data_IF_395710702266
#
_entry.id   IF_395710702266
#
_cell.length_a   1.000
_cell.length_b   1.000
_cell.length_c   1.000
_cell.angle_alpha   90.00
_cell.angle_beta   90.00
_cell.angle_gamma   90.00
#
_symmetry.space_group_name_H-M   'P 1'
#
loop_
_entity.id
_entity.type
_entity.pdbx_description
1 polymer ?
#
# COMPACT_ATOMS: atom_id res chain seq x y z
N UNK A 1 -15.97 9.51 13.00
CA UNK A 1 -14.79 8.76 12.63
C UNK A 1 -13.50 8.90 13.78
N UNK A 2 -13.57 10.55 13.80
CA UNK A 2 -12.55 10.88 14.82
C UNK A 2 -12.47 9.90 16.27
N UNK A 3 -13.60 10.13 17.08
CA UNK A 3 -13.76 9.36 18.14
C UNK A 3 -12.89 7.87 18.07
N UNK A 4 -13.20 7.04 16.80
CA UNK A 4 -12.63 5.55 17.09
C UNK A 4 -11.07 5.94 16.47
N UNK A 5 -10.80 7.05 15.71
CA UNK A 5 -9.63 6.77 15.30
C UNK A 5 -8.63 6.88 16.28
N UNK A 6 -9.52 8.13 17.06
CA UNK A 6 -8.46 8.15 18.43
C UNK A 6 -8.43 7.39 19.53
N UNK A 7 -9.45 6.04 19.60
CA UNK A 7 -9.99 5.51 20.65
C UNK A 7 -8.15 4.02 19.98
N UNK A 8 -8.34 4.08 18.65
CA UNK A 8 -7.45 3.47 17.69
C UNK A 8 -5.68 3.85 18.36
N UNK A 9 -5.49 4.87 18.47
CA UNK A 9 -3.92 5.75 18.38
C UNK A 9 -4.23 5.47 19.98
N UNK A 10 -4.59 5.84 21.33
CA UNK A 10 -4.92 5.47 22.74
C UNK A 10 -4.69 3.80 22.89
N UNK A 11 -4.91 3.20 21.70
CA UNK A 11 -4.46 1.28 21.97
C UNK A 11 -3.19 1.13 21.27
N UNK A 12 -2.65 2.56 21.09
CA UNK A 12 -0.72 1.91 20.27
C UNK A 12 -0.99 1.80 18.60
N UNK A 13 -2.49 1.88 18.16
CA UNK A 13 -2.47 1.88 16.22
C UNK A 13 -1.72 2.75 16.04
N UNK A 14 -1.16 2.29 15.02
CA UNK A 14 0.55 3.71 13.78
C UNK A 14 -0.14 3.20 12.76
N UNK A 15 -1.07 2.26 12.21
CA UNK A 15 -1.46 2.36 10.47
C UNK A 15 -2.94 2.02 10.11
N UNK A 16 -2.69 2.86 9.69
CA UNK A 16 -4.55 2.31 8.64
C UNK A 16 -4.50 1.62 7.18
N UNK A 17 -5.17 0.75 7.00
CA UNK A 17 -4.83 0.11 5.56
C UNK A 17 -6.67 0.50 5.07
N UNK A 18 -6.08 -0.21 3.51
CA UNK A 18 -7.47 0.57 2.54
C UNK A 18 -7.64 -0.44 1.12
N UNK A 19 -8.35 -1.44 1.61
CA UNK A 19 -8.10 -2.27 0.31
C UNK A 19 -9.42 -1.89 -0.55
N UNK A 20 -8.85 -1.26 -1.22
CA UNK A 20 -9.53 -0.85 -2.89
C UNK A 20 -9.54 -1.67 -3.99
N UNK A 21 -10.80 -1.63 -5.01
CA UNK A 21 -10.90 -1.94 -6.01
C UNK A 21 -9.45 -1.15 -6.90
N UNK A 22 -10.04 0.64 -6.88
CA UNK A 22 -9.23 1.38 -7.72
C UNK A 22 -8.98 2.46 -6.49
N UNK A 23 -7.72 3.72 -7.19
CA UNK A 23 -7.86 4.90 -6.79
C UNK A 23 -9.49 5.95 -7.07
N UNK A 24 -9.94 6.12 -6.01
CA UNK A 24 -11.08 7.35 -6.57
C UNK A 24 -10.50 8.42 -6.38
N UNK A 25 -11.21 9.58 -7.48
CA UNK A 25 -10.88 10.81 -7.29
C UNK A 25 -11.88 11.77 -8.44
N UNK A 26 -12.93 12.50 -7.73
CA UNK A 26 -13.27 13.64 -8.04
C UNK A 26 -13.26 14.92 -7.60
N UNK A 27 -12.99 15.92 -7.63
CA UNK A 27 -13.05 17.36 -6.81
C UNK A 27 -13.94 17.31 -6.24
N UNK A 28 -14.48 17.79 -4.72
CA UNK A 28 -15.86 17.78 -3.89
C UNK A 28 -15.83 19.00 -3.45
N UNK A 29 -16.64 19.48 -2.62
CA UNK A 29 -17.23 20.04 -1.38
C UNK A 29 -17.50 19.60 -0.16
N UNK A 30 -17.35 19.89 0.98
CA UNK A 30 -18.14 19.01 2.11
C UNK A 30 -19.53 18.83 2.46
N UNK A 31 -20.23 20.03 1.43
CA UNK A 31 -21.49 20.56 1.67
C UNK A 31 -22.17 19.15 0.29
N UNK A 32 -21.39 19.27 -0.59
CA UNK A 32 -21.94 18.05 -1.67
C UNK A 32 -21.67 16.18 -0.67
N UNK A 33 -20.43 16.17 -0.23
CA UNK A 33 -20.61 14.71 0.59
C UNK A 33 -21.19 14.98 1.80
N UNK A 34 -21.77 15.54 2.53
CA UNK A 34 -22.94 15.82 3.34
C UNK A 34 -23.75 15.56 2.87
N UNK A 35 -24.48 16.15 1.66
CA UNK A 35 -25.67 15.80 1.07
C UNK A 35 -25.53 14.28 0.40
N UNK A 36 -24.66 13.60 -0.34
CA UNK A 36 -24.66 12.24 -0.33
C UNK A 36 -24.93 11.31 0.82
N UNK A 37 -24.01 11.65 2.07
CA UNK A 37 -24.19 10.83 3.13
C UNK A 37 -25.90 10.85 3.57
N UNK A 38 -26.08 12.35 3.56
CA UNK A 38 -27.49 12.56 4.13
C UNK A 38 -29.07 11.27 3.07
N UNK A 39 -28.64 11.34 1.55
CA UNK A 39 -29.21 10.50 0.52
C UNK A 39 -28.63 8.85 1.05
N UNK A 40 -27.57 8.63 1.28
CA UNK A 40 -27.21 6.83 1.91
C UNK A 40 -27.94 6.59 3.16
N UNK A 41 -28.28 7.06 3.73
CA UNK A 41 -29.44 7.39 5.50
C UNK A 41 -30.55 7.11 4.93
N UNK A 42 -31.16 7.57 3.81
CA UNK A 42 -32.48 7.62 3.14
C UNK A 42 -32.70 6.16 2.81
N UNK A 43 -31.75 5.61 2.32
CA UNK A 43 -31.78 4.06 1.21
C UNK A 43 -31.47 4.39 0.04
N UNK A 44 -31.47 6.09 -0.37
CA UNK A 44 -31.09 6.45 -1.82
C UNK A 44 -29.81 6.17 -2.61
N UNK A 45 -29.97 5.86 -4.03
CA UNK A 45 -28.82 5.73 -4.85
C UNK A 45 -27.60 6.93 -4.94
N UNK A 46 -26.58 6.70 -5.09
CA UNK A 46 -25.87 7.95 -5.46
C UNK A 46 -25.43 7.25 -7.12
N UNK A 47 -25.68 8.24 -8.11
CA UNK A 47 -25.07 8.67 -9.22
C UNK A 47 -23.34 7.89 -9.02
N UNK A 48 -22.96 7.28 -10.68
CA UNK A 48 -21.51 7.31 -10.67
C UNK A 48 -20.48 7.91 -10.30
N UNK A 49 -21.03 9.46 -10.15
CA UNK A 49 -20.05 11.20 -10.16
C UNK A 49 -20.29 11.57 -8.54
N UNK A 50 -21.30 11.06 -7.95
CA UNK A 50 -21.55 11.47 -6.47
C UNK A 50 -20.85 10.21 -5.53
N UNK A 51 -20.76 8.85 -6.12
CA UNK A 51 -19.97 8.04 -5.55
C UNK A 51 -19.04 7.63 -5.58
N UNK A 52 -18.01 8.65 -6.73
CA UNK A 52 -16.54 8.76 -6.67
C UNK A 52 -16.31 9.96 -5.82
N UNK A 53 -17.14 11.55 -5.78
CA UNK A 53 -16.98 12.59 -5.05
C UNK A 53 -17.09 12.18 -3.85
N UNK A 54 -17.72 11.19 -3.24
CA UNK A 54 -18.70 10.80 -1.75
C UNK A 54 -17.27 9.81 -1.62
N UNK A 55 -16.62 8.97 -2.14
CA UNK A 55 -15.24 7.95 -1.62
C UNK A 55 -14.06 8.57 -2.12
N UNK A 56 -13.79 9.72 -2.86
CA UNK A 56 -12.63 10.76 -2.05
C UNK A 56 -12.69 11.54 -1.35
N UNK A 57 -13.72 12.13 -0.57
CA UNK A 57 -14.14 12.85 0.44
C UNK A 57 -13.81 11.97 1.69
N UNK A 58 -14.33 10.93 2.05
CA UNK A 58 -14.38 10.33 3.25
C UNK A 58 -12.65 9.91 3.32
N UNK A 59 -12.26 9.09 1.97
CA UNK A 59 -10.63 9.06 2.34
C UNK A 59 -10.07 9.81 2.30
N UNK A 60 -10.13 11.07 1.85
CA UNK A 60 -9.20 12.02 2.09
C UNK A 60 -8.82 12.89 3.31
N UNK A 61 -10.67 12.41 3.89
CA UNK A 61 -10.43 12.75 5.57
C UNK A 61 -10.04 11.33 6.40
N UNK A 62 -9.94 10.60 5.98
CA UNK A 62 -9.22 9.34 7.00
C UNK A 62 -7.82 9.60 6.42
N UNK A 63 -7.30 9.85 5.37
CA UNK A 63 -5.48 9.91 5.60
C UNK A 63 -4.93 11.40 6.09
N UNK A 64 -5.91 12.31 6.17
CA UNK A 64 -5.94 13.57 6.74
C UNK A 64 -5.85 13.12 8.48
N UNK A 65 -6.58 12.81 8.99
CA UNK A 65 -7.00 11.76 10.29
C UNK A 65 -5.67 10.68 10.45
N UNK A 66 -5.07 10.33 9.43
CA UNK A 66 -3.46 9.54 10.25
C UNK A 66 -2.40 10.59 9.66
N UNK A 67 -2.46 11.57 8.87
CA UNK A 67 -1.50 12.41 8.67
C UNK A 67 -1.22 13.32 10.02
N UNK A 68 -2.01 13.53 10.67
CA UNK A 68 -2.63 14.42 12.01
C UNK A 68 -2.05 13.43 13.21
N UNK A 69 -1.93 12.29 13.35
CA UNK A 69 -1.48 11.28 14.45
C UNK A 69 -0.14 10.94 13.84
N UNK A 70 0.87 11.14 12.56
CA UNK A 70 1.53 10.26 11.99
C UNK A 70 1.46 9.19 11.91
N UNK A 71 0.44 8.25 11.51
CA UNK A 71 -0.29 7.12 11.19
C UNK A 71 0.80 7.14 9.94
N UNK A 72 0.85 6.04 9.42
CA UNK A 72 1.28 5.17 8.11
C UNK A 72 0.03 4.61 7.30
N UNK A 73 -0.30 4.95 6.37
CA UNK A 73 -1.57 4.75 5.48
C UNK A 73 -1.06 3.35 4.60
N UNK A 74 -1.90 2.70 4.60
CA UNK A 74 -1.65 1.91 3.34
C UNK A 74 -2.55 1.55 2.09
N UNK A 75 -2.31 1.37 1.01
CA UNK A 75 -3.37 1.14 -0.27
C UNK A 75 -3.24 -0.01 -0.66
N UNK A 76 -4.05 -1.05 -0.57
CA UNK A 76 -4.00 -2.15 -1.03
C UNK A 76 -5.21 -2.10 -2.44
N UNK A 77 -4.43 -2.49 -3.71
CA UNK A 77 -5.41 -1.97 -5.01
C UNK A 77 -5.60 -2.83 -6.06
N UNK A 78 -6.67 -2.97 -6.69
CA UNK A 78 -7.05 -3.93 -7.80
C UNK A 78 -6.77 -5.23 -7.81
N UNK A 79 -8.15 -5.65 -6.22
CA UNK A 79 -8.71 -6.79 -6.19
C UNK A 79 -9.99 -6.86 -6.88
N UNK A 80 -10.39 -8.25 -8.11
CA UNK A 80 -11.39 -8.36 -8.25
C UNK A 80 -12.14 -9.47 -7.74
N UNK A 81 -13.26 -8.87 -6.78
CA UNK A 81 -14.01 -9.56 -5.65
C UNK A 81 -14.76 -10.09 -6.32
N UNK A 82 -15.32 -11.72 -5.36
CA UNK A 82 -16.48 -12.58 -5.45
C UNK A 82 -17.03 -12.65 -6.76
N UNK A 83 -15.86 -12.55 -7.58
CA UNK A 83 -16.02 -13.11 -8.93
C UNK A 83 -17.39 -14.79 -9.46
N UNK A 84 -17.44 -15.33 -8.03
CA UNK A 84 -18.09 -16.61 -8.18
C UNK A 84 -19.52 -16.16 -7.36
N UNK A 85 -20.59 -15.44 -8.29
CA UNK A 85 -21.92 -15.31 -7.86
C UNK A 85 -22.72 -16.51 -7.44
N UNK A 86 -22.33 -18.10 -7.58
CA UNK A 86 -23.04 -18.82 -6.85
C UNK A 86 -21.97 -19.51 -5.37
N UNK A 87 -21.19 -19.30 -6.01
CA UNK A 87 -20.08 -19.79 -4.73
C UNK A 87 -20.17 -18.25 -3.11
N UNK A 88 -20.63 -16.95 -3.72
CA UNK A 88 -20.79 -16.13 -3.02
C UNK A 88 -22.39 -16.18 -2.21
N UNK A 89 -23.15 -16.26 -2.97
CA UNK A 89 -24.59 -16.77 -2.24
C UNK A 89 -24.22 -18.46 -1.08
N UNK A 90 -23.30 -18.95 -1.26
CA UNK A 90 -23.55 -19.94 -0.27
C UNK A 90 -22.51 -20.03 0.44
N UNK A 91 -21.19 -19.08 0.30
CA UNK A 91 -19.90 -19.11 1.23
C UNK A 91 -19.99 -17.65 1.86
N UNK A 92 -20.35 -16.66 0.78
CA UNK A 92 -19.99 -15.46 1.29
C UNK A 92 -18.35 -15.11 0.54
N UNK A 93 -17.83 -13.60 1.04
CA UNK A 93 -16.83 -13.27 0.97
C UNK A 93 -15.08 -14.03 1.52
N UNK A 94 -14.52 -13.88 1.19
CA UNK A 94 -12.99 -14.04 1.21
C UNK A 94 -12.96 -15.59 1.30
N UNK A 95 -13.36 -16.48 0.47
CA UNK A 95 -13.66 -17.82 -0.08
C UNK A 95 -12.71 -18.32 -1.21
N UNK A 96 -11.70 -18.04 -1.92
CA UNK A 96 -11.04 -17.71 -2.48
C UNK A 96 -11.65 -18.01 -3.98
N UNK A 97 -12.21 -17.03 -4.57
CA UNK A 97 -12.89 -16.83 -5.69
C UNK A 97 -12.70 -14.90 -5.95
N UNK A 98 -11.64 -14.52 -5.75
CA UNK A 98 -11.09 -12.99 -6.07
C UNK A 98 -9.92 -13.39 -7.03
N UNK A 99 -9.87 -12.22 -7.74
CA UNK A 99 -8.40 -12.62 -8.87
C UNK A 99 -7.80 -11.28 -8.80
N UNK A 100 -7.02 -10.97 -9.31
CA UNK A 100 -6.33 -10.08 -10.24
C UNK A 100 -7.42 -9.12 -11.28
N UNK A 101 -7.22 -7.65 -11.17
CA UNK A 101 -8.59 -7.02 -11.40
C UNK A 101 -7.37 -6.09 -12.51
N UNK A 102 -8.08 -5.23 -13.08
CA UNK A 102 -7.32 -4.17 -14.59
C UNK A 102 -6.10 -3.59 -13.59
N UNK A 103 -5.28 -2.73 -14.81
CA UNK A 103 -4.01 -1.55 -13.69
C UNK A 103 -4.83 -0.83 -13.62
N UNK A 104 -4.20 -0.17 -12.63
CA UNK A 104 -4.99 1.18 -12.07
C UNK A 104 -4.85 2.51 -13.13
N UNK A 105 -6.22 3.24 -12.55
CA UNK A 105 -5.72 4.49 -13.45
C UNK A 105 -4.37 5.56 -12.75
N UNK A 106 -3.70 5.66 -13.15
CA UNK A 106 -2.82 6.49 -12.53
C UNK A 106 -3.15 7.69 -12.78
N UNK A 107 -4.22 8.44 -13.06
CA UNK A 107 -4.11 9.60 -13.63
C UNK A 107 -5.10 10.01 -11.91
N UNK A 108 -6.06 9.04 -11.95
CA UNK A 108 -6.62 9.50 -10.49
C UNK A 108 -5.70 9.37 -9.27
N UNK A 109 -4.92 8.20 -9.13
CA UNK A 109 -4.00 8.23 -8.34
C UNK A 109 -3.61 8.97 -8.07
N UNK A 110 -2.63 10.02 -9.05
CA UNK A 110 -2.06 11.31 -8.98
C UNK A 110 -2.77 12.38 -8.19
N UNK A 111 -3.91 12.51 -8.63
CA UNK A 111 -4.48 13.32 -8.31
C UNK A 111 -5.24 13.51 -6.58
N UNK A 112 -5.48 11.90 -6.50
CA UNK A 112 -5.98 11.75 -4.91
C UNK A 112 -4.55 12.07 -3.96
N UNK A 113 -3.54 11.55 -4.49
CA UNK A 113 -2.08 12.11 -3.82
C UNK A 113 -1.96 12.99 -3.40
N UNK A 114 -1.48 13.75 -4.76
CA UNK A 114 -1.76 15.32 -4.69
C UNK A 114 -2.77 16.32 -3.99
N UNK A 115 -3.95 15.83 -3.80
CA UNK A 115 -4.91 16.55 -3.16
C UNK A 115 -4.67 16.61 -1.80
N UNK A 116 -4.22 15.68 -0.84
CA UNK A 116 -3.43 15.71 0.54
C UNK A 116 -1.91 16.43 0.35
N UNK A 117 -0.90 16.10 -0.67
CA UNK A 117 0.38 16.58 -0.84
C UNK A 117 0.39 18.27 -1.42
N UNK A 118 -0.68 18.39 -1.41
CA UNK A 118 -0.88 20.23 -2.12
C UNK A 118 -1.18 20.89 -0.70
N UNK A 119 -1.99 20.25 0.33
CA UNK A 119 -2.01 21.40 0.87
C UNK A 119 -0.96 20.41 2.96
N UNK A 120 0.28 20.42 2.19
CA UNK A 120 0.85 19.02 3.56
C UNK A 120 0.18 18.10 4.51
N UNK A 121 -0.56 17.68 3.66
CA UNK A 121 -1.09 16.21 4.49
C UNK A 121 -1.06 14.69 4.28
N UNK A 122 -0.42 14.11 3.41
CA UNK A 122 0.19 13.43 2.58
C UNK A 122 0.79 12.51 4.26
N UNK A 123 0.59 11.64 4.61
CA UNK A 123 0.89 11.11 5.30
C UNK A 123 1.78 10.05 5.27
N UNK A 124 2.85 9.12 5.54
CA UNK A 124 3.74 8.07 5.17
C UNK A 124 3.04 7.13 4.27
N UNK A 125 3.25 6.72 3.11
CA UNK A 125 1.90 6.09 2.58
C UNK A 125 3.16 4.88 2.19
N UNK A 126 2.31 3.00 1.71
CA UNK A 126 2.55 2.53 1.53
C UNK A 126 1.48 2.03 0.65
N UNK A 127 1.83 1.62 -0.79
CA UNK A 127 1.39 1.33 -1.81
C UNK A 127 1.77 0.31 -2.86
N UNK A 128 0.11 -0.98 -2.66
CA UNK A 128 0.38 -2.19 -2.72
C UNK A 128 -0.86 -2.45 -4.25
N UNK A 129 -0.09 -3.10 -4.97
CA UNK A 129 -0.78 -3.43 -6.41
C UNK A 129 -1.08 -4.51 -6.97
N UNK A 130 -1.99 -5.88 -6.81
CA UNK A 130 -2.38 -6.66 -7.46
C UNK A 130 -2.28 -6.62 -8.83
N UNK A 131 -2.06 -6.42 -9.63
CA UNK A 131 -1.99 -6.33 -11.31
C UNK A 131 -0.37 -5.71 -11.10
N UNK A 132 0.45 -7.46 -11.97
CA UNK A 132 1.82 -6.76 -11.87
C UNK A 132 2.43 -6.04 -13.62
N UNK A 133 1.21 -5.71 -14.22
CA UNK A 133 1.61 -4.64 -14.79
C UNK A 133 1.55 -3.17 -14.52
N UNK A 134 1.03 -3.29 -12.85
CA UNK A 134 1.35 -1.51 -12.55
C UNK A 134 2.55 -1.16 -11.32
N UNK A 135 3.45 -2.20 -11.93
CA UNK A 135 4.54 -2.26 -10.47
C UNK A 135 5.43 -0.92 -10.89
N UNK A 136 5.71 -0.73 -11.98
CA UNK A 136 6.74 0.61 -12.53
C UNK A 136 5.81 1.95 -12.85
N UNK A 137 4.51 1.50 -12.63
CA UNK A 137 4.10 2.95 -12.36
C UNK A 137 4.01 3.15 -11.05
N UNK A 138 3.26 2.27 -9.99
CA UNK A 138 3.42 2.60 -8.92
C UNK A 138 4.85 3.29 -7.95
N UNK A 139 5.88 2.44 -8.83
CA UNK A 139 7.05 3.16 -7.86
C UNK A 139 7.46 4.59 -8.27
N UNK A 140 6.66 4.55 -9.59
CA UNK A 140 7.45 6.02 -9.99
C UNK A 140 6.29 6.96 -9.61
N UNK A 141 5.38 6.48 -9.29
CA UNK A 141 3.61 7.57 -8.62
C UNK A 141 4.67 7.74 -7.08
N UNK A 142 4.93 7.13 -6.52
CA UNK A 142 5.31 6.95 -4.84
C UNK A 142 6.76 8.00 -5.51
N UNK A 143 7.38 7.43 -6.38
CA UNK A 143 8.72 8.60 -6.48
C UNK A 143 8.01 10.48 -6.39
N UNK A 144 7.16 10.83 -6.62
CA UNK A 144 6.30 12.02 -7.23
C UNK A 144 6.17 12.72 -5.56
N UNK A 145 6.51 12.04 -4.87
CA UNK A 145 5.30 12.64 -3.23
C UNK A 145 6.52 12.20 -2.25
N UNK A 146 8.11 11.97 -2.37
CA UNK A 146 8.98 11.81 -1.35
C UNK A 146 9.47 13.42 -1.37
N UNK A 147 9.25 13.85 0.11
CA UNK A 147 9.80 15.18 0.34
C UNK A 147 10.87 15.36 1.04
N UNK A 148 11.68 15.00 1.71
CA UNK A 148 12.95 14.45 2.57
C UNK A 148 12.46 14.16 3.97
N UNK A 149 11.39 14.63 4.30
CA UNK A 149 11.12 14.51 6.43
C UNK A 149 11.57 13.27 6.23
N UNK A 150 11.51 12.10 5.66
CA UNK A 150 11.75 11.03 6.16
C UNK A 150 12.17 10.05 4.99
N UNK A 151 12.63 9.09 4.93
CA UNK A 151 13.90 8.38 4.24
C UNK A 151 12.30 7.64 3.24
N UNK A 152 12.01 7.66 1.98
CA UNK A 152 11.26 7.38 1.17
C UNK A 152 9.79 6.68 1.80
N UNK A 153 8.87 8.37 1.97
CA UNK A 153 7.73 8.78 2.40
C UNK A 153 6.88 7.98 2.15
N UNK A 154 6.54 7.63 0.79
CA UNK A 154 5.95 7.14 -0.26
C UNK A 154 6.47 5.98 -0.38
N UNK A 155 6.37 4.41 -0.14
CA UNK A 155 6.97 3.44 -0.44
C UNK A 155 6.11 2.41 -1.17
N UNK A 156 6.81 1.85 -2.21
CA UNK A 156 6.21 0.32 -3.20
C UNK A 156 6.41 -0.80 -2.28
N UNK A 157 5.18 -1.28 -1.62
CA UNK A 157 4.98 -2.41 -0.89
C UNK A 157 5.57 -3.29 -1.06
N UNK A 158 5.56 -4.54 -0.89
CA UNK A 158 5.99 -5.71 -0.69
C UNK A 158 5.09 -6.22 -1.86
N UNK A 159 5.46 -7.52 -2.69
CA UNK A 159 5.03 -8.47 -3.74
C UNK A 159 3.28 -8.81 -2.73
N UNK A 160 2.16 -8.21 -3.20
CA UNK A 160 0.77 -8.60 -2.71
C UNK A 160 0.19 -9.70 -3.18
N UNK A 161 -0.33 -10.69 -2.27
CA UNK A 161 -1.66 -11.63 -2.44
C UNK A 161 -0.52 -12.75 -2.94
N UNK A 162 -1.65 -12.70 -5.09
CA UNK A 162 -1.18 -13.38 -5.64
C UNK A 162 0.38 -13.20 -6.51
N UNK A 163 1.06 -11.85 -5.70
CA UNK A 163 2.27 -11.52 -6.41
C UNK A 163 3.39 -12.31 -5.17
N UNK A 164 3.12 -12.77 -4.11
CA UNK A 164 3.58 -13.24 -3.11
C UNK A 164 3.99 -14.38 -3.30
N UNK A 165 5.06 -15.01 -4.20
CA UNK A 165 5.75 -15.88 -4.45
C UNK A 165 7.10 -15.57 -5.41
N UNK A 166 8.13 -16.35 -5.89
CA UNK A 166 9.22 -16.43 -6.44
C UNK A 166 9.58 -15.54 -7.50
N UNK A 167 8.50 -15.71 -8.50
CA UNK A 167 8.45 -14.57 -9.78
C UNK A 167 7.77 -13.29 -9.29
N UNK A 168 6.83 -13.25 -8.62
CA UNK A 168 6.48 -11.79 -8.73
C UNK A 168 7.31 -11.36 -7.44
N UNK A 169 8.42 -11.65 -6.25
CA UNK A 169 9.32 -10.98 -5.92
C UNK A 169 10.56 -10.62 -6.22
N UNK A 170 11.13 -11.54 -6.95
CA UNK A 170 11.78 -11.49 -8.14
C UNK A 170 11.65 -10.35 -8.99
N UNK A 171 10.40 -10.75 -9.70
CA UNK A 171 9.98 -8.96 -10.84
C UNK A 171 10.30 -7.69 -9.73
N UNK A 172 9.47 -7.67 -8.77
CA UNK A 172 9.26 -6.54 -7.60
C UNK A 172 10.80 -6.06 -7.36
N UNK A 173 12.10 -7.07 -7.03
CA UNK A 173 12.97 -6.21 -6.67
C UNK A 173 13.94 -6.05 -7.95
N UNK A 174 13.76 -6.08 -9.00
CA UNK A 174 14.61 -5.72 -10.56
C UNK A 174 13.89 -4.49 -10.47
N UNK A 175 12.24 -4.16 -10.20
CA UNK A 175 11.94 -3.55 -10.38
C UNK A 175 12.37 -2.27 -9.89
N UNK A 176 11.75 -2.39 -7.86
CA UNK A 176 12.26 -1.35 -6.92
C UNK A 176 13.85 -1.30 -6.70
N UNK A 177 14.26 -1.85 -7.16
CA UNK A 177 16.41 -1.68 -7.48
C UNK A 177 16.32 -0.63 -8.50
N UNK A 178 15.55 -1.01 -9.97
CA UNK A 178 15.91 -0.11 -11.08
C UNK A 178 15.04 1.33 -10.87
N UNK A 179 13.92 1.46 -10.12
CA UNK A 179 13.01 2.86 -9.95
C UNK A 179 13.19 3.38 -9.03
N UNK A 180 13.70 3.07 -7.84
CA UNK A 180 13.76 3.41 -6.25
C UNK A 180 14.79 3.30 -5.70
N UNK A 181 14.80 2.89 -4.02
CA UNK A 181 15.66 2.92 -3.45
C UNK A 181 15.84 1.53 -2.79
N UNK A 182 16.06 0.28 -3.13
CA UNK A 182 15.90 -0.64 -2.51
C UNK A 182 16.56 -0.80 -0.76
N UNK A 183 17.68 -0.52 -0.45
CA UNK A 183 18.23 -0.21 0.38
C UNK A 183 16.70 0.55 1.82
N UNK A 184 16.52 0.95 1.40
CA UNK A 184 15.05 1.82 2.01
C UNK A 184 13.37 1.22 1.80
N UNK A 185 13.36 -0.01 1.14
CA UNK A 185 12.73 -0.68 1.34
C UNK A 185 12.17 -1.43 2.65
N UNK A 186 10.38 -0.79 3.13
CA UNK A 186 9.88 -1.20 4.36
C UNK A 186 10.07 -3.20 4.46
N UNK A 187 10.08 -3.98 3.38
CA UNK A 187 10.45 -5.23 3.82
C UNK A 187 9.18 -5.85 3.71
N UNK A 188 9.29 -7.14 3.92
CA UNK A 188 7.92 -7.71 4.03
C UNK A 188 7.15 -8.11 4.96
N UNK A 189 5.51 -8.65 4.31
CA UNK A 189 4.91 -8.67 5.71
C UNK A 189 4.03 -9.84 5.32
N UNK A 190 3.49 -10.92 6.10
CA UNK A 190 2.71 -11.94 5.47
C UNK A 190 1.37 -11.87 5.23
N UNK A 191 0.69 -11.01 5.26
CA UNK A 191 -0.73 -10.70 4.69
C UNK A 191 -1.79 -12.05 4.84
N UNK A 192 -1.57 -12.51 6.01
CA UNK A 192 -2.22 -14.17 6.08
C UNK A 192 -2.52 -14.00 7.99
N UNK A 193 -3.50 -14.57 7.90
CA UNK A 193 -4.68 -14.98 9.12
C UNK A 193 -4.24 -15.98 9.76
N UNK A 194 -2.62 -16.33 9.29
CA UNK A 194 -2.48 -18.21 9.62
C UNK A 194 -1.04 -17.98 10.62
N UNK A 195 -0.92 -18.08 11.39
CA UNK A 195 0.25 -18.32 12.61
C UNK A 195 1.02 -19.24 11.73
N UNK A 196 1.09 -19.95 10.80
CA UNK A 196 2.09 -20.77 10.48
C UNK A 196 2.60 -20.00 8.94
N UNK A 197 2.35 -18.81 9.20
CA UNK A 197 3.01 -17.67 7.63
C UNK A 197 3.77 -16.98 7.68
N UNK A 198 4.70 -17.20 8.94
CA UNK A 198 5.86 -16.58 8.83
C UNK A 198 7.64 -16.84 8.36
N UNK A 199 7.42 -18.52 7.85
CA UNK A 199 8.35 -19.18 7.30
C UNK A 199 7.93 -18.14 5.49
N UNK A 200 7.61 -17.26 5.08
CA UNK A 200 7.06 -16.22 4.06
C UNK A 200 7.74 -15.23 3.98
N UNK A 201 8.20 -15.20 5.85
CA UNK A 201 9.22 -14.23 5.60
C UNK A 201 10.67 -14.90 5.45
N UNK A 202 11.25 -15.88 5.98
CA UNK A 202 12.38 -16.48 5.42
C UNK A 202 12.29 -17.08 3.69
N UNK A 203 11.19 -16.93 3.10
CA UNK A 203 11.17 -17.15 2.00
C UNK A 203 11.51 -16.02 0.96
N UNK A 204 11.13 -14.70 1.40
CA UNK A 204 11.45 -13.59 1.15
C UNK A 204 12.51 -13.50 1.11
N UNK A 205 13.51 -13.33 2.59
CA UNK A 205 14.98 -13.76 3.28
C UNK A 205 15.84 -14.26 2.07
N UNK A 206 15.26 -15.42 2.08
CA UNK A 206 16.35 -16.36 0.74
C UNK A 206 16.41 -15.37 -0.54
N UNK A 207 14.82 -14.89 -1.37
CA UNK A 207 15.26 -14.54 -2.68
C UNK A 207 15.79 -13.43 -2.38
N UNK A 208 15.67 -12.29 -1.77
CA UNK A 208 16.65 -11.03 -1.49
C UNK A 208 18.22 -10.86 -1.45
N UNK A 209 18.68 -11.97 -0.76
CA UNK A 209 19.82 -12.18 -0.28
C UNK A 209 20.21 -13.03 -1.86
N UNK A 210 19.65 -13.94 -2.53
CA UNK A 210 19.72 -14.48 -3.57
C UNK A 210 20.13 -13.35 -4.83
N UNK A 211 18.71 -12.54 -5.03
CA UNK A 211 18.82 -11.28 -6.18
C UNK A 211 20.26 -10.55 -5.46
N UNK A 212 20.64 -9.76 -4.56
CA UNK A 212 21.26 -9.15 -3.81
C UNK A 212 22.51 -10.22 -4.44
N UNK A 213 23.15 -11.08 -4.14
CA UNK A 213 24.28 -11.70 -4.57
C UNK A 213 24.64 -12.35 -5.83
N UNK A 214 23.43 -12.34 -6.35
CA UNK A 214 23.96 -12.23 -8.06
C UNK A 214 24.35 -10.85 -8.59
N UNK A 215 23.52 -9.60 -8.12
CA UNK A 215 24.35 -8.78 -8.62
C UNK A 215 25.55 -8.29 -8.09
N UNK A 216 26.30 -8.98 -6.90
CA UNK A 216 27.40 -8.87 -6.25
C UNK A 216 28.44 -9.60 -7.41
N UNK A 217 27.76 -11.07 -7.61
CA UNK A 217 29.13 -11.76 -8.63
C UNK A 217 29.04 -11.65 -10.33
N UNK A 218 27.86 -11.00 -10.61
CA UNK A 218 27.94 -9.54 -12.25
C UNK A 218 28.89 -8.66 -11.91
N UNK A 219 29.51 -8.48 -10.49
CA UNK A 219 30.29 -7.06 -10.40
C UNK A 219 29.37 -5.49 -10.41
N UNK A 220 27.52 -6.17 -10.54
CA UNK A 220 27.36 -4.90 -10.56
C UNK A 220 27.07 -3.74 -9.60
N UNK A 221 26.90 -4.73 -8.45
CA UNK A 221 27.18 -3.92 -6.87
C UNK A 221 28.55 -4.52 -6.56
N UNK A 222 28.94 -3.34 -5.07
CA UNK A 222 30.48 -4.07 -4.75
C UNK A 222 30.21 -5.29 -3.31
N UNK A 223 31.20 -5.97 -3.75
CA UNK A 223 30.76 -7.15 -2.81
C UNK A 223 31.85 -6.41 -1.37
N UNK A 224 30.90 -5.57 -0.78
CA UNK A 224 31.19 -4.79 1.12
C UNK A 224 30.55 -4.90 1.95
N UNK A 225 30.58 -5.95 3.09
CA UNK A 225 29.97 -5.95 4.09
C UNK A 225 29.48 -4.30 4.55
N UNK A 226 29.76 -3.42 4.52
CA UNK A 226 29.68 -2.02 5.30
C UNK A 226 28.48 -1.84 4.43
N UNK A 227 28.46 -2.35 3.31
CA UNK A 227 26.96 -1.79 2.42
C UNK A 227 26.21 -2.83 2.23
N UNK A 228 26.77 -4.20 2.27
CA UNK A 228 25.60 -5.45 1.53
C UNK A 228 24.81 -5.62 3.26
N UNK A 229 25.24 -5.68 4.24
CA UNK A 229 24.66 -5.75 5.85
C UNK A 229 23.74 -4.92 6.23
N UNK A 230 23.95 -3.57 5.75
CA UNK A 230 22.93 -2.48 6.22
C UNK A 230 21.59 -2.65 5.49
N UNK A 231 21.94 -3.29 4.00
CA UNK A 231 20.89 -3.26 3.16
C UNK A 231 20.11 -4.77 3.72
N UNK A 232 20.29 -5.74 3.86
CA UNK A 232 19.62 -7.15 4.10
C UNK A 232 18.80 -6.83 5.38
N UNK A 233 20.13 -6.32 6.56
CA UNK A 233 18.97 -6.19 7.73
C UNK A 233 18.02 -4.92 7.69
N UNK A 234 18.49 -3.74 6.90
CA UNK A 234 17.55 -3.05 6.60
C UNK A 234 15.88 -3.92 5.95
N UNK A 235 16.16 -4.64 4.47
CA UNK A 235 14.58 -4.85 4.42
C UNK A 235 14.11 -6.06 4.63
N UNK A 236 15.11 -6.92 6.24
CA UNK A 236 14.60 -7.68 6.72
C UNK A 236 13.79 -7.52 7.91
N UNK A 237 14.13 -6.21 8.85
CA UNK A 237 13.43 -5.60 9.75
C UNK A 237 13.64 -4.17 10.28
N UNK A 238 14.85 -3.66 9.77
CA UNK A 238 15.53 -2.38 10.37
C UNK A 238 14.62 -1.16 9.62
N UNK A 239 14.26 -1.39 8.44
CA UNK A 239 13.36 -0.24 7.91
C UNK A 239 12.06 -0.25 7.96
N UNK A 240 11.05 -1.17 8.03
CA UNK A 240 9.92 -1.68 8.69
C UNK A 240 10.07 -0.77 10.24
N UNK A 241 11.00 -1.21 11.11
CA UNK A 241 10.96 -0.65 12.76
C UNK A 241 10.70 0.72 12.54
N UNK A 242 11.80 1.37 11.74
CA UNK A 242 11.70 2.86 11.76
C UNK A 242 10.51 3.84 11.33
N UNK A 243 10.41 2.78 10.24
CA UNK A 243 9.33 3.77 9.18
C UNK A 243 7.94 3.57 10.09
N UNK A 244 7.31 2.11 10.62
CA UNK A 244 5.91 2.24 10.85
C UNK A 244 6.13 2.77 12.35
N UNK A 245 7.63 3.24 12.76
CA UNK A 245 8.07 3.76 14.39
C UNK A 245 7.31 2.65 15.52
N UNK A 246 7.73 1.73 15.06
CA UNK A 246 7.82 0.14 16.18
C UNK A 246 8.21 0.40 17.49
N UNK A 247 8.45 0.39 18.65
CA UNK A 247 9.08 0.34 19.62
C UNK A 247 9.42 -0.93 19.87
N UNK A 248 10.44 -1.52 20.86
CA UNK A 248 10.80 -2.81 21.02
C UNK A 248 9.43 -3.20 22.42
#
# INVERSE_FOLDING_TARGET
LENRHEFFHKMGGKCSDHGLDRFFFAPFTFSEADQYFKKLLKGENLTAEESEKYKTAIMSELCRMNHRRGWVQQFHVGALRNNNSRMFRLMGPDTGWDSIGVPQDAFKMSRFLNSLDDSDQLAKTILYNLNPADNEMMITMAGNFNDGSVPVKVQYGAAWWFLDQKNGMEKHFRDLSSLGLMRRFVGMVTDSRSFLSYPRHEYFRRLVCNYIGEEVEKGLIPDEDELLKPLIEGVSYKNAKEFLGFSE
#
